data_IF_493751056596
#
_entry.id   IF_493751056596
#
_cell.length_a   1.000
_cell.length_b   1.000
_cell.length_c   1.000
_cell.angle_alpha   90.00
_cell.angle_beta   90.00
_cell.angle_gamma   90.00
#
_symmetry.space_group_name_H-M   'P 1'
#
loop_
_entity.id
_entity.type
_entity.pdbx_description
1 polymer ?
#
# COMPACT_ATOMS: atom_id res chain seq x y z
N UNK A 1 25.82 -11.65 -17.38
CA UNK A 1 24.74 -10.71 -17.18
C UNK A 1 24.12 -10.91 -15.74
N UNK A 2 24.60 -10.17 -14.89
CA UNK A 2 23.57 -9.93 -13.44
C UNK A 2 22.97 -9.46 -13.73
N UNK A 3 21.31 -9.62 -13.65
CA UNK A 3 20.27 -9.04 -13.75
C UNK A 3 20.41 -7.93 -12.56
N UNK A 4 20.09 -6.64 -12.12
CA UNK A 4 20.32 -5.91 -11.07
C UNK A 4 18.42 -5.71 -10.73
N UNK A 5 18.55 -6.66 -9.36
CA UNK A 5 17.13 -6.89 -9.31
C UNK A 5 15.63 -5.60 -9.08
N UNK A 6 17.19 -4.66 -8.57
CA UNK A 6 16.60 -3.61 -7.86
C UNK A 6 15.93 -2.32 -9.42
N UNK A 7 16.85 -2.76 -10.74
CA UNK A 7 16.02 -1.92 -11.66
C UNK A 7 15.71 -2.27 -12.49
N UNK A 8 15.18 -4.01 -12.14
CA UNK A 8 14.69 -4.93 -13.02
C UNK A 8 13.01 -4.88 -12.52
N UNK A 9 12.54 -4.38 -11.60
CA UNK A 9 11.27 -4.43 -10.67
C UNK A 9 11.00 -3.31 -10.18
N UNK A 10 12.12 -1.76 -10.04
CA UNK A 10 11.38 -0.50 -10.05
C UNK A 10 10.68 -0.54 -9.40
N UNK A 11 9.19 0.40 -9.31
CA UNK A 11 8.27 0.89 -8.67
C UNK A 11 7.75 -0.17 -8.08
N UNK A 12 7.83 -1.07 -8.80
CA UNK A 12 6.79 -2.66 -8.52
C UNK A 12 6.38 -2.89 -7.17
N UNK A 13 7.99 -3.06 -6.59
CA UNK A 13 7.99 -3.86 -5.08
C UNK A 13 7.53 -2.75 -3.85
N UNK A 14 7.99 -1.63 -4.31
CA UNK A 14 7.32 -0.47 -3.61
C UNK A 14 5.81 -0.13 -3.76
N UNK A 15 5.32 -0.84 -4.69
CA UNK A 15 3.71 -0.61 -5.13
C UNK A 15 3.31 -2.29 -4.27
N UNK A 16 3.66 -3.17 -4.52
CA UNK A 16 3.35 -4.39 -3.88
C UNK A 16 3.25 -3.94 -2.13
N UNK A 17 4.17 -3.52 -1.63
CA UNK A 17 4.35 -3.27 -0.20
C UNK A 17 2.82 -2.42 0.13
N UNK A 18 3.06 -1.01 -0.49
CA UNK A 18 1.61 -0.23 -0.46
C UNK A 18 0.44 -1.15 -0.57
N UNK A 19 0.64 -1.81 -1.43
CA UNK A 19 -1.01 -2.50 -1.24
C UNK A 19 -0.80 -3.79 -0.03
N UNK A 20 -0.24 -4.40 0.20
CA UNK A 20 -0.14 -4.81 1.55
C UNK A 20 -0.43 -3.96 2.66
N UNK A 21 0.20 -3.28 2.83
CA UNK A 21 -0.43 -1.68 3.82
C UNK A 21 -1.78 -1.81 3.71
N UNK A 22 -2.41 -1.47 2.94
CA UNK A 22 -4.02 -0.71 2.41
C UNK A 22 -4.54 -2.09 2.72
N UNK A 23 -4.38 -3.29 2.79
CA UNK A 23 -4.83 -4.92 2.89
C UNK A 23 -5.22 -4.57 4.15
N UNK A 24 -3.97 -4.31 5.04
CA UNK A 24 -4.02 -4.41 6.76
C UNK A 24 -4.69 -3.26 7.04
N UNK A 25 -4.74 -1.98 7.06
CA UNK A 25 -6.02 -1.15 7.21
C UNK A 25 -6.94 -1.40 6.96
N UNK A 26 -7.61 -2.13 5.35
CA UNK A 26 -8.99 -2.52 5.35
C UNK A 26 -9.52 -3.78 6.28
N UNK A 27 -8.56 -4.51 6.39
CA UNK A 27 -8.68 -5.99 7.62
C UNK A 27 -8.76 -5.27 9.03
N UNK A 28 -8.05 -4.57 9.62
CA UNK A 28 -8.39 -3.78 10.81
C UNK A 28 -9.75 -2.72 10.49
N UNK A 29 -10.04 -2.58 9.71
CA UNK A 29 -11.80 -2.00 9.39
C UNK A 29 -12.67 -2.54 9.85
N UNK A 30 -12.50 -3.73 8.77
CA UNK A 30 -13.41 -4.83 8.65
C UNK A 30 -13.40 -6.16 10.22
N UNK A 31 -12.01 -5.75 10.85
CA UNK A 31 -12.60 -6.25 12.37
C UNK A 31 -12.98 -5.81 13.21
N UNK A 32 -13.06 -4.43 13.08
CA UNK A 32 -13.42 -3.65 14.19
C UNK A 32 -15.27 -2.77 13.42
N UNK A 33 -15.72 -3.82 12.32
CA UNK A 33 -17.00 -3.06 12.24
C UNK A 33 -17.83 -3.24 12.66
N UNK A 34 -18.12 -3.45 13.49
CA UNK A 34 -19.08 -3.84 14.65
C UNK A 34 -18.83 -3.30 16.02
N UNK A 35 -17.83 -2.41 16.27
CA UNK A 35 -17.19 -1.62 16.97
C UNK A 35 -17.96 -0.50 17.18
N UNK A 36 -19.00 -0.15 18.08
CA UNK A 36 -19.89 1.22 17.91
C UNK A 36 -18.34 2.28 18.31
N UNK A 37 -19.25 3.81 17.49
CA UNK A 37 -18.22 4.97 17.55
C UNK A 37 -16.62 4.42 16.52
N UNK A 38 -16.44 3.15 16.15
CA UNK A 38 -15.12 2.95 15.21
C UNK A 38 -14.93 4.28 13.79
N UNK A 39 -13.97 4.44 13.44
CA UNK A 39 -13.47 5.00 12.30
C UNK A 39 -12.76 4.67 11.70
N UNK A 40 -13.19 3.85 10.55
CA UNK A 40 -12.56 3.58 9.20
C UNK A 40 -11.33 4.45 8.75
N UNK A 41 -10.39 3.93 8.54
CA UNK A 41 -9.16 4.83 7.75
C UNK A 41 -9.18 4.22 6.83
N UNK A 42 -8.22 4.80 5.68
CA UNK A 42 -8.04 4.67 4.34
C UNK A 42 -6.64 5.05 4.24
N UNK A 43 -5.76 4.73 3.34
CA UNK A 43 -4.71 5.23 2.81
C UNK A 43 -4.77 5.62 0.99
N UNK A 44 -4.65 6.97 0.91
CA UNK A 44 -4.76 7.04 -0.71
C UNK A 44 -3.90 6.74 -1.65
N UNK A 45 -3.62 5.61 -2.41
CA UNK A 45 -3.11 4.67 -2.91
C UNK A 45 -2.61 5.17 -3.85
N UNK A 46 -3.72 5.97 -4.88
CA UNK A 46 -2.73 6.65 -5.95
C UNK A 46 -2.30 7.73 -6.05
N UNK A 47 -2.29 8.84 -5.00
CA UNK A 47 -1.60 9.53 -4.52
C UNK A 47 -0.07 9.51 -3.93
N UNK A 48 -0.19 7.83 -3.72
CA UNK A 48 1.42 7.64 -2.57
C UNK A 48 2.36 7.19 -3.88
N UNK A 49 1.87 6.18 -4.69
CA UNK A 49 2.38 5.39 -5.62
C UNK A 49 2.71 6.86 -6.88
N UNK A 50 1.46 8.00 -6.76
CA UNK A 50 2.56 9.02 -8.14
C UNK A 50 3.83 9.82 -7.22
N UNK A 51 3.66 10.03 -6.40
CA UNK A 51 4.39 9.92 -5.54
C UNK A 51 5.92 9.72 -5.55
N UNK A 52 5.77 8.42 -5.52
CA UNK A 52 7.21 7.53 -5.70
C UNK A 52 7.33 7.42 -7.06
N UNK A 53 6.37 7.52 -8.14
CA UNK A 53 6.60 7.32 -9.49
C UNK A 53 7.75 8.52 -9.77
N UNK A 54 7.18 9.65 -9.45
CA UNK A 54 7.81 10.88 -9.32
C UNK A 54 9.20 11.36 -9.32
N UNK A 55 10.21 10.19 -8.07
CA UNK A 55 11.25 10.16 -8.04
C UNK A 55 12.23 9.39 -8.55
#
# INVERSE_FOLDING_TARGET
>A
MSISFDKALGIHEKALNFRAQRAEVLANNISNADTPNFKARDLEFSSVLAAENDK
#
